data_IF_395874347130
#
_entry.id   IF_395874347130
#
_cell.length_a   1.000
_cell.length_b   1.000
_cell.length_c   1.000
_cell.angle_alpha   90.00
_cell.angle_beta   90.00
_cell.angle_gamma   90.00
#
_symmetry.space_group_name_H-M   'P 1'
#
loop_
_entity.id
_entity.type
_entity.pdbx_description
1 polymer ?
#
# COMPACT_ATOMS: atom_id res chain seq x y z
N UNK A 1 -21.88 47.68 -34.75
CA UNK A 1 -20.76 46.08 -33.88
C UNK A 1 -21.53 44.51 -34.68
N UNK A 2 -20.87 43.89 -35.21
CA UNK A 2 -21.02 42.50 -36.06
C UNK A 2 -21.20 41.73 -34.91
N UNK A 3 -22.80 41.00 -34.97
CA UNK A 3 -23.14 40.10 -33.94
C UNK A 3 -22.31 39.11 -33.52
N UNK A 4 -21.28 38.72 -33.79
CA UNK A 4 -20.97 37.65 -33.76
C UNK A 4 -19.85 38.38 -32.77
N UNK A 5 -19.55 39.43 -32.68
CA UNK A 5 -18.11 39.72 -31.52
C UNK A 5 -18.64 39.88 -30.00
N UNK A 6 -19.81 39.91 -30.41
CA UNK A 6 -20.47 39.85 -28.72
C UNK A 6 -20.89 38.25 -28.13
N UNK A 7 -20.80 37.38 -28.81
CA UNK A 7 -20.91 36.17 -28.35
C UNK A 7 -19.05 35.90 -28.16
N UNK A 8 -18.41 35.99 -28.67
CA UNK A 8 -17.04 35.37 -28.25
C UNK A 8 -16.18 36.30 -27.15
N UNK A 9 -17.48 37.42 -26.77
CA UNK A 9 -16.36 38.50 -25.95
C UNK A 9 -17.41 37.67 -24.77
N UNK A 10 -18.83 37.07 -24.90
CA UNK A 10 -19.10 36.33 -23.47
C UNK A 10 -18.39 34.71 -23.44
N UNK A 11 -18.30 34.50 -24.00
CA UNK A 11 -17.65 32.84 -24.07
C UNK A 11 -15.97 33.39 -23.31
N UNK A 12 -15.63 34.05 -23.80
CA UNK A 12 -13.83 34.61 -23.32
C UNK A 12 -14.12 34.60 -21.90
N UNK A 13 -15.05 35.81 -21.43
CA UNK A 13 -15.64 36.10 -20.07
C UNK A 13 -15.47 34.97 -19.31
N UNK A 14 -16.74 34.16 -19.36
CA UNK A 14 -16.96 32.97 -18.87
C UNK A 14 -16.08 31.82 -18.95
N UNK A 15 -15.28 31.89 -19.59
CA UNK A 15 -13.72 30.81 -19.70
C UNK A 15 -13.31 31.42 -18.91
N UNK A 16 -12.87 32.86 -18.37
CA UNK A 16 -11.70 33.49 -17.97
C UNK A 16 -11.97 33.44 -16.03
N UNK A 17 -13.68 33.42 -16.05
CA UNK A 17 -14.45 33.79 -14.85
C UNK A 17 -14.48 32.29 -14.40
N UNK A 18 -14.61 31.39 -15.45
CA UNK A 18 -14.74 29.92 -13.98
C UNK A 18 -13.04 29.44 -14.52
N UNK A 19 -12.20 29.50 -14.76
CA UNK A 19 -10.89 29.03 -14.70
C UNK A 19 -10.65 30.38 -13.71
N UNK A 20 -10.49 31.28 -13.25
CA UNK A 20 -10.63 32.31 -11.58
C UNK A 20 -11.20 31.23 -11.02
N UNK A 21 -12.67 30.81 -10.81
CA UNK A 21 -13.30 30.10 -10.08
C UNK A 21 -12.78 28.49 -9.95
N UNK A 22 -12.18 27.53 -10.45
CA UNK A 22 -11.34 26.35 -10.17
C UNK A 22 -10.06 27.25 -9.81
N UNK A 23 -9.30 28.14 -10.12
CA UNK A 23 -8.14 27.77 -9.17
C UNK A 23 -8.04 28.60 -8.25
N UNK A 24 -8.34 29.75 -7.51
CA UNK A 24 -8.95 30.29 -6.58
C UNK A 24 -9.67 29.89 -5.29
N UNK A 25 -11.19 29.47 -6.04
CA UNK A 25 -12.37 29.38 -4.70
C UNK A 25 -12.01 27.30 -4.58
N UNK A 26 -11.85 26.60 -5.66
CA UNK A 26 -11.79 25.68 -4.93
C UNK A 26 -10.55 24.79 -5.88
N UNK A 27 -9.19 25.10 -4.90
CA UNK A 27 -8.51 24.98 -4.99
C UNK A 27 -8.25 22.95 -5.65
N UNK A 28 -7.51 21.98 -6.11
CA UNK A 28 -7.21 20.63 -6.62
C UNK A 28 -6.45 20.31 -5.24
N UNK A 29 -7.12 19.98 -3.93
CA UNK A 29 -6.74 19.32 -2.93
C UNK A 29 -6.05 18.22 -3.77
N UNK A 30 -4.93 17.97 -3.96
CA UNK A 30 -3.86 16.84 -4.05
C UNK A 30 -4.03 15.84 -2.46
N UNK A 31 -4.95 14.91 -2.45
CA UNK A 31 -4.81 14.35 -1.38
C UNK A 31 -3.66 13.09 -1.39
N UNK A 32 -2.31 13.41 -0.94
CA UNK A 32 -1.16 12.27 -0.84
C UNK A 32 -2.05 10.69 -1.15
N UNK A 33 -2.21 10.26 -1.66
CA UNK A 33 -2.79 8.92 -2.00
C UNK A 33 -1.51 8.22 -0.69
N UNK A 34 -2.09 7.91 0.61
CA UNK A 34 -0.96 7.05 1.00
C UNK A 34 -2.05 5.57 1.12
N UNK A 35 -0.59 4.59 1.36
CA UNK A 35 -1.32 3.18 1.27
C UNK A 35 -1.85 2.78 2.09
N UNK A 36 -2.04 3.44 3.35
CA UNK A 36 -3.20 3.40 4.90
C UNK A 36 -4.62 3.86 4.73
N UNK A 37 -4.95 4.56 3.31
CA UNK A 37 -5.69 5.32 3.08
C UNK A 37 -6.79 4.62 1.88
N UNK A 38 -6.52 3.24 1.47
CA UNK A 38 -6.84 2.62 0.45
C UNK A 38 -7.92 1.42 1.02
N UNK A 39 -9.07 1.51 0.16
CA UNK A 39 -9.93 0.47 0.76
C UNK A 39 -9.17 -0.59 0.83
N UNK A 40 -9.97 -1.82 2.04
CA UNK A 40 -9.31 -3.03 2.68
C UNK A 40 -8.85 -3.81 1.59
N UNK A 41 -9.13 -4.11 0.65
CA UNK A 41 -8.68 -4.99 -0.41
C UNK A 41 -7.28 -4.56 -0.99
N UNK A 42 -7.14 -3.43 -1.29
CA UNK A 42 -5.73 -2.78 -1.81
C UNK A 42 -4.83 -2.74 -0.74
N UNK A 43 -4.96 -2.78 0.55
CA UNK A 43 -3.86 -2.30 1.73
C UNK A 43 -3.79 -4.11 1.57
N UNK A 44 -4.17 -4.68 1.86
CA UNK A 44 -3.96 -6.74 1.44
C UNK A 44 -2.88 -7.04 0.91
N UNK A 45 -3.19 -6.06 -0.56
CA UNK A 45 -2.62 -6.85 -1.75
C UNK A 45 -0.93 -5.73 -1.55
N UNK A 46 -1.21 -4.41 -0.58
CA UNK A 46 0.13 -3.59 -0.45
C UNK A 46 0.87 -4.57 0.49
N UNK A 47 0.24 -4.80 1.60
CA UNK A 47 1.12 -5.78 2.71
C UNK A 47 1.84 -7.17 1.68
N UNK A 48 0.82 -7.93 1.45
CA UNK A 48 1.30 -8.83 0.36
C UNK A 48 2.47 -8.85 -0.40
N UNK A 49 2.53 -7.58 -1.57
CA UNK A 49 3.83 -7.45 -2.12
C UNK A 49 4.47 -6.96 -1.25
N UNK A 50 4.50 -6.21 -0.16
CA UNK A 50 5.75 -6.00 0.86
C UNK A 50 6.87 -7.09 1.43
N UNK A 51 5.46 -8.10 1.43
CA UNK A 51 6.27 -9.38 2.09
C UNK A 51 6.95 -9.86 1.19
N UNK A 52 6.14 -10.45 0.15
CA UNK A 52 7.35 -11.12 -1.38
C UNK A 52 8.31 -10.40 -1.29
N UNK A 53 8.39 -8.57 -1.48
CA UNK A 53 9.39 -8.23 -1.71
C UNK A 53 10.66 -8.06 -0.64
N UNK A 54 9.90 -8.14 0.82
CA UNK A 54 11.14 -8.59 1.52
C UNK A 54 12.14 -9.63 1.57
N UNK A 55 11.12 -10.95 1.16
CA UNK A 55 11.44 -12.10 1.01
C UNK A 55 12.09 -12.30 0.33
N UNK A 56 12.50 -11.95 -0.81
CA UNK A 56 13.65 -11.58 -1.96
C UNK A 56 14.72 -10.91 -1.80
N UNK A 57 14.39 -9.54 -1.10
CA UNK A 57 15.75 -8.71 -0.50
C UNK A 57 16.33 -8.87 0.29
N UNK A 58 15.42 -9.29 1.60
CA UNK A 58 15.91 -9.25 2.73
C UNK A 58 15.60 -7.78 3.84
N UNK A 59 15.32 -7.10 3.36
CA UNK A 59 15.98 -5.23 3.69
C UNK A 59 14.54 -4.71 4.48
N UNK A 60 15.22 -5.49 5.97
CA UNK A 60 13.54 -5.10 6.95
C UNK A 60 13.22 -3.78 6.94
N UNK A 61 14.04 -2.67 6.85
CA UNK A 61 14.22 -1.43 6.93
C UNK A 61 13.15 -0.84 6.24
N UNK A 62 13.14 -1.52 4.98
CA UNK A 62 12.43 -0.84 3.81
C UNK A 62 11.07 -1.41 4.34
N UNK A 63 10.82 -2.42 4.37
CA UNK A 63 9.60 -3.56 4.59
C UNK A 63 8.62 -2.44 5.92
N UNK A 64 9.74 -2.35 6.68
CA UNK A 64 8.76 -1.82 7.96
C UNK A 64 8.25 -0.03 7.74
N UNK A 65 8.82 0.53 6.74
CA UNK A 65 8.57 1.82 6.41
C UNK A 65 7.59 1.66 5.33
N UNK A 66 7.33 0.32 4.42
CA UNK A 66 6.40 0.69 3.39
C UNK A 66 5.16 0.17 4.43
N UNK A 67 5.26 -0.95 5.44
CA UNK A 67 3.90 -1.31 6.39
C UNK A 67 3.40 0.11 7.79
N UNK A 68 4.47 1.44 7.87
CA UNK A 68 4.11 1.73 8.76
C UNK A 68 2.73 2.32 8.50
N UNK A 69 1.84 2.76 9.83
CA UNK A 69 0.58 3.56 9.75
C UNK A 69 -0.21 1.95 9.32
N UNK A 70 -0.56 1.00 9.02
CA UNK A 70 -1.40 0.38 8.69
C UNK A 70 -1.35 -0.73 10.12
N UNK A 71 -2.36 -1.58 9.90
CA UNK A 71 -2.94 -2.42 11.16
C UNK A 71 -2.23 -3.89 11.50
N UNK A 72 -1.76 -3.71 12.44
CA UNK A 72 -0.52 -4.99 12.35
C UNK A 72 -1.52 -6.04 12.79
N UNK A 73 -2.77 -6.18 12.91
CA UNK A 73 -3.46 -7.09 12.89
C UNK A 73 -3.74 -7.83 11.19
N UNK A 74 -3.78 -6.29 10.18
CA UNK A 74 -4.10 -6.86 8.83
C UNK A 74 -2.45 -7.69 7.99
N UNK A 75 -1.48 -6.93 9.03
CA UNK A 75 -0.19 -7.70 8.92
C UNK A 75 -0.05 -8.77 8.95
N UNK A 76 -0.38 -9.15 10.08
CA UNK A 76 -0.48 -10.52 10.69
C UNK A 76 -0.84 -11.30 9.37
N UNK A 77 -2.49 -11.25 9.48
CA UNK A 77 -3.02 -12.14 8.30
C UNK A 77 -2.58 -12.27 7.54
N UNK A 78 -2.32 -11.23 6.42
CA UNK A 78 -1.75 -11.22 5.37
C UNK A 78 -0.48 -11.88 5.18
N UNK A 79 0.56 -11.73 6.06
CA UNK A 79 2.19 -12.50 6.48
C UNK A 79 1.92 -13.99 6.50
N UNK A 80 0.70 -14.50 7.39
CA UNK A 80 0.57 -15.74 7.86
C UNK A 80 0.26 -16.62 6.20
N UNK A 81 -0.64 -15.75 5.96
CA UNK A 81 -1.77 -16.07 4.44
C UNK A 81 -0.01 -16.66 3.39
N UNK A 82 0.34 -15.57 3.16
CA UNK A 82 1.92 -15.52 2.48
C UNK A 82 2.98 -16.57 2.40
N UNK A 83 3.25 -16.73 3.82
CA UNK A 83 3.95 -17.88 4.23
C UNK A 83 2.91 -19.30 4.19
N UNK A 84 2.11 -19.06 3.95
CA UNK A 84 1.33 -20.40 3.89
C UNK A 84 1.56 -21.15 2.22
N UNK A 85 1.36 -19.41 1.67
CA UNK A 85 1.31 -19.98 0.12
C UNK A 85 2.95 -20.20 -0.34
N UNK A 86 3.66 -19.98 0.40
CA UNK A 86 5.20 -20.16 0.17
C UNK A 86 5.47 -21.41 0.46
N UNK A 87 5.13 -22.01 1.33
CA UNK A 87 5.50 -23.48 1.96
C UNK A 87 4.95 -24.08 1.14
N UNK A 88 3.25 -23.73 0.54
CA UNK A 88 2.82 -24.80 -0.15
C UNK A 88 3.25 -25.12 -1.63
N UNK A 89 4.05 -23.77 -2.31
CA UNK A 89 4.45 -23.49 -3.44
C UNK A 89 6.07 -24.16 -3.54
N UNK A 90 6.41 -24.71 -2.26
CA UNK A 90 7.97 -25.16 -1.89
C UNK A 90 8.90 -24.01 -1.78
N UNK A 91 8.74 -22.94 -1.85
CA UNK A 91 9.92 -21.66 -1.61
C UNK A 91 10.79 -22.39 -0.93
N UNK A 92 12.16 -21.48 -1.77
CA UNK A 92 13.24 -21.60 -1.08
C UNK A 92 13.54 -21.54 0.78
N UNK A 93 14.20 -22.25 1.94
CA UNK A 93 14.03 -21.77 2.95
C UNK A 93 14.21 -21.21 3.52
N UNK A 94 15.31 -20.34 2.82
CA UNK A 94 15.71 -18.84 3.53
C UNK A 94 14.54 -18.03 2.94
N UNK A 95 13.99 -17.94 2.39
CA UNK A 95 12.57 -16.98 1.99
C UNK A 95 11.76 -17.74 2.94
N UNK A 96 11.32 -18.46 3.40
CA UNK A 96 10.25 -19.13 4.67
C UNK A 96 10.91 -18.90 5.59
N UNK A 97 12.17 -18.64 6.35
CA UNK A 97 12.48 -18.29 7.34
C UNK A 97 12.38 -16.26 7.44
N UNK A 98 13.05 -15.78 6.23
CA UNK A 98 12.34 -14.10 6.22
C UNK A 98 10.97 -14.22 6.95
N UNK A 99 10.02 -14.72 5.88
CA UNK A 99 8.58 -14.46 5.87
C UNK A 99 8.35 -14.79 7.26
N UNK A 100 8.86 -16.17 7.75
CA UNK A 100 8.58 -16.20 9.10
C UNK A 100 8.59 -15.21 10.61
N UNK A 101 10.08 -14.62 10.31
CA UNK A 101 10.25 -13.77 10.88
C UNK A 101 10.09 -12.45 11.00
N UNK A 102 9.33 -12.08 9.76
CA UNK A 102 8.60 -11.22 9.92
C UNK A 102 6.92 -11.42 10.53
N UNK A 103 6.89 -12.29 9.94
CA UNK A 103 4.93 -12.28 10.73
C UNK A 103 5.42 -12.59 12.10
N UNK A 104 6.32 -13.41 12.91
CA UNK A 104 6.60 -12.93 14.63
C UNK A 104 6.82 -12.01 14.94
N UNK A 105 7.81 -10.94 13.68
CA UNK A 105 7.68 -9.58 14.56
C UNK A 105 6.89 -8.41 14.66
N UNK A 106 5.51 -8.86 13.71
CA UNK A 106 4.57 -8.33 14.03
C UNK A 106 3.51 -8.89 14.86
N UNK A 107 4.03 -9.96 15.95
CA UNK A 107 3.05 -11.09 16.80
C UNK A 107 2.15 -12.10 16.04
N UNK A 108 2.49 -12.13 14.98
CA UNK A 108 1.59 -13.55 14.12
C UNK A 108 1.86 -14.85 14.89
N UNK A 109 1.57 -15.50 15.25
CA UNK A 109 1.75 -16.87 15.80
C UNK A 109 0.87 -17.99 14.72
N UNK A 110 2.22 -19.06 14.09
CA UNK A 110 1.11 -20.02 13.62
C UNK A 110 2.16 -21.38 12.76
N UNK A 111 1.59 -22.51 12.29
CA UNK A 111 2.36 -23.59 12.63
C UNK A 111 3.82 -23.18 11.57
N UNK A 112 3.77 -22.21 10.35
CA UNK A 112 4.99 -22.50 9.68
C UNK A 112 5.64 -21.52 10.64
N UNK A 113 4.95 -20.13 11.10
CA UNK A 113 5.60 -19.51 11.89
C UNK A 113 6.93 -19.98 13.09
N UNK A 114 6.51 -21.06 13.42
CA UNK A 114 6.71 -21.68 14.88
C UNK A 114 7.93 -22.41 14.01
N UNK A 115 7.94 -23.10 12.84
CA UNK A 115 9.08 -24.17 12.19
C UNK A 115 10.24 -23.37 11.76
N UNK A 116 9.57 -22.15 10.67
CA UNK A 116 10.66 -21.47 10.02
C UNK A 116 11.34 -20.24 10.90
N UNK A 117 10.90 -19.21 11.82
CA UNK A 117 11.12 -18.42 12.56
C UNK A 117 12.05 -19.22 13.24
N UNK A 118 12.74 -20.45 14.06
CA UNK A 118 13.80 -20.78 14.25
C UNK A 118 13.05 -20.88 15.82
N UNK A 119 11.84 -21.03 16.50
CA UNK A 119 11.72 -21.07 17.97
C UNK A 119 11.97 -22.65 18.03
N UNK A 120 13.39 -22.91 18.13
CA UNK A 120 13.50 -24.11 19.17
C UNK A 120 12.97 -23.31 20.91
N UNK A 121 12.08 -23.70 21.05
CA UNK A 121 11.71 -23.80 22.22
C UNK A 121 12.58 -25.23 22.69
N UNK A 122 13.82 -25.17 23.59
CA UNK A 122 14.70 -25.64 24.09
C UNK A 122 14.14 -25.93 25.73
#
# INVERSE_FOLDING_TARGET
>A
MKPGGVLVVGVVLGLLGGLIYAWFIQPVSYVDTYPPLLEAPFRQDWIRMTAWAYAQDGNWERAKLRLRDLSSKEIQEVTLEVLDEAVAAGKPEAMLRRLASMAMAYGAAGPGVAIYAGVTEV
#
